data_IF_268771066292
#
_entry.id   IF_268771066292
#
_cell.length_a   1.000
_cell.length_b   1.000
_cell.length_c   1.000
_cell.angle_alpha   90.00
_cell.angle_beta   90.00
_cell.angle_gamma   90.00
#
_symmetry.space_group_name_H-M   'P 1'
#
loop_
_entity.id
_entity.type
_entity.pdbx_description
1 polymer ?
#
# COMPACT_ATOMS: atom_id res chain seq x y z
N UNK A 1 -11.08 12.53 -21.89
CA UNK A 1 -11.99 11.43 -22.72
C UNK A 1 -11.40 10.25 -22.61
N UNK A 2 -12.05 9.23 -22.45
CA UNK A 2 -11.02 8.01 -21.68
C UNK A 2 -11.56 7.73 -23.51
N UNK A 3 -9.86 7.34 -24.26
CA UNK A 3 -10.19 6.14 -25.21
C UNK A 3 -9.95 4.58 -25.00
N UNK A 4 -10.40 3.76 -25.18
CA UNK A 4 -11.08 2.51 -24.80
C UNK A 4 -9.64 2.17 -25.67
N UNK A 5 -9.10 2.26 -26.94
CA UNK A 5 -8.35 2.04 -27.86
C UNK A 5 -7.03 1.63 -27.31
N UNK A 6 -6.87 2.46 -26.50
CA UNK A 6 -5.24 2.15 -26.12
C UNK A 6 -4.71 1.03 -25.04
N UNK A 7 -5.65 0.44 -24.88
CA UNK A 7 -5.83 -0.80 -23.99
C UNK A 7 -6.09 -2.20 -24.77
N UNK A 8 -6.22 -1.68 -26.39
CA UNK A 8 -6.09 -3.33 -27.06
C UNK A 8 -4.54 -3.60 -27.78
N UNK A 9 -4.37 -5.02 -27.62
CA UNK A 9 -3.18 -5.14 -27.92
C UNK A 9 -2.70 -4.88 -28.64
N UNK A 10 -3.41 -4.27 -29.50
CA UNK A 10 -3.20 -3.69 -31.50
C UNK A 10 -2.32 -2.46 -31.22
N UNK A 11 -2.46 -1.32 -29.99
CA UNK A 11 -2.17 -0.22 -29.39
C UNK A 11 -0.68 -0.93 -28.83
N UNK A 12 -0.44 -1.85 -28.55
CA UNK A 12 1.47 -2.03 -28.08
C UNK A 12 2.55 -1.63 -28.78
N UNK A 13 3.01 -0.91 -28.78
CA UNK A 13 4.18 -0.52 -29.73
C UNK A 13 5.09 -1.49 -29.40
N UNK A 14 6.23 -1.67 -30.37
CA UNK A 14 6.86 -2.61 -30.13
C UNK A 14 8.11 -2.36 -29.24
N UNK A 15 8.42 -0.86 -28.54
CA UNK A 15 9.06 -0.50 -27.57
C UNK A 15 8.49 -1.44 -26.54
N UNK A 16 6.89 -1.48 -25.75
CA UNK A 16 6.03 -1.59 -25.11
C UNK A 16 6.33 -3.31 -24.72
N UNK A 17 6.68 -3.90 -26.26
CA UNK A 17 6.23 -5.26 -26.30
C UNK A 17 7.54 -5.79 -25.96
N UNK A 18 9.03 -5.13 -26.50
CA UNK A 18 10.20 -5.47 -25.98
C UNK A 18 10.20 -5.38 -24.39
N UNK A 19 9.79 -4.25 -23.46
CA UNK A 19 9.83 -4.17 -22.24
C UNK A 19 9.01 -5.26 -21.31
N UNK A 20 7.82 -5.67 -22.35
CA UNK A 20 7.46 -6.47 -21.07
C UNK A 20 7.91 -7.78 -21.84
N UNK A 21 8.41 -8.31 -22.77
CA UNK A 21 9.39 -9.27 -23.00
C UNK A 21 10.54 -9.53 -22.22
N UNK A 22 10.96 -8.37 -21.67
CA UNK A 22 12.64 -8.28 -20.93
C UNK A 22 11.73 -8.37 -19.46
N UNK A 23 10.72 -7.84 -19.14
CA UNK A 23 10.11 -7.87 -17.87
C UNK A 23 9.72 -9.35 -17.22
N UNK A 24 9.14 -10.48 -18.81
CA UNK A 24 8.62 -11.74 -18.54
C UNK A 24 10.17 -12.74 -18.37
N UNK A 25 10.81 -12.54 -18.97
CA UNK A 25 11.71 -13.18 -18.87
C UNK A 25 12.70 -12.57 -17.53
N UNK A 26 12.69 -11.23 -17.25
CA UNK A 26 13.35 -11.48 -15.56
C UNK A 26 12.88 -12.25 -14.68
N UNK A 27 11.30 -12.59 -14.88
CA UNK A 27 10.43 -13.07 -13.66
C UNK A 27 9.62 -14.61 -14.11
N UNK A 28 10.50 -15.02 -15.22
CA UNK A 28 10.52 -16.78 -15.41
C UNK A 28 10.76 -17.44 -14.68
N UNK A 29 11.78 -17.35 -13.74
CA UNK A 29 12.28 -18.21 -12.55
C UNK A 29 12.18 -17.53 -11.39
N UNK A 30 11.40 -16.75 -11.18
CA UNK A 30 11.30 -15.41 -9.89
C UNK A 30 9.71 -16.98 -9.37
N UNK A 31 10.42 -17.10 -7.79
CA UNK A 31 9.00 -18.14 -7.03
C UNK A 31 7.91 -17.29 -7.12
N UNK A 32 6.56 -17.66 -6.97
CA UNK A 32 5.60 -17.11 -6.64
C UNK A 32 4.79 -17.35 -5.33
N UNK A 33 4.52 -16.44 -4.77
CA UNK A 33 4.46 -15.52 -3.39
C UNK A 33 3.69 -16.79 -2.75
N UNK A 34 2.60 -17.66 -3.74
CA UNK A 34 1.64 -18.82 -3.19
C UNK A 34 2.67 -19.75 -3.19
N UNK A 35 3.51 -19.75 -3.64
CA UNK A 35 4.56 -21.56 -3.72
C UNK A 35 5.45 -21.24 -2.66
N UNK A 36 6.01 -20.18 -2.17
CA UNK A 36 7.11 -20.09 -0.90
C UNK A 36 6.37 -19.30 0.38
N UNK A 37 5.23 -18.86 -0.07
CA UNK A 37 4.91 -18.29 1.01
C UNK A 37 5.01 -16.44 1.88
N UNK A 38 4.68 -16.21 2.89
CA UNK A 38 4.81 -14.67 3.04
C UNK A 38 5.70 -14.52 3.69
N UNK A 39 6.51 -15.69 4.65
CA UNK A 39 8.02 -15.05 5.20
C UNK A 39 8.94 -15.11 4.60
N UNK A 40 9.00 -16.49 3.35
CA UNK A 40 10.26 -16.39 2.09
C UNK A 40 9.92 -15.47 1.47
N UNK A 41 9.01 -14.65 1.17
CA UNK A 41 8.59 -13.50 -0.11
C UNK A 41 9.57 -12.30 0.39
N UNK A 42 9.14 -12.43 1.85
CA UNK A 42 9.84 -10.85 2.54
C UNK A 42 11.24 -11.19 3.01
N UNK A 43 11.61 -12.29 3.44
CA UNK A 43 12.90 -12.16 3.29
C UNK A 43 13.76 -12.49 2.47
N UNK A 44 13.09 -12.43 1.20
CA UNK A 44 13.79 -12.18 0.09
C UNK A 44 14.19 -11.13 -0.51
N UNK A 45 12.81 -10.30 -0.45
CA UNK A 45 13.11 -8.96 -0.68
C UNK A 45 13.54 -8.09 0.02
N UNK A 46 13.48 -8.47 1.53
CA UNK A 46 15.11 -7.31 2.39
C UNK A 46 16.02 -8.09 1.73
N UNK A 47 16.42 -9.06 1.47
CA UNK A 47 18.13 -9.45 0.84
C UNK A 47 18.16 -8.96 -0.64
N UNK A 48 16.98 -8.06 -1.61
CA UNK A 48 17.38 -7.45 -3.02
C UNK A 48 16.95 -9.06 -3.48
N UNK A 49 16.64 -10.24 -3.45
CA UNK A 49 16.45 -10.93 -4.06
C UNK A 49 14.65 -10.82 -5.12
N UNK A 50 15.09 -10.93 -5.96
CA UNK A 50 13.96 -10.44 -6.98
C UNK A 50 14.06 -9.28 -7.79
N UNK A 51 13.14 -8.84 -8.86
CA UNK A 51 12.68 -7.82 -9.55
C UNK A 51 13.14 -6.41 -8.79
N UNK A 52 12.59 -6.03 -7.43
CA UNK A 52 12.48 -4.78 -7.00
C UNK A 52 14.39 -4.55 -6.44
N UNK A 53 15.48 -5.12 -6.59
CA UNK A 53 17.09 -5.18 -5.98
C UNK A 53 16.67 -5.19 -4.18
N UNK A 54 17.86 -4.75 -4.13
CA UNK A 54 18.22 -4.02 -2.56
C UNK A 54 17.36 -2.72 -1.97
N UNK A 55 16.45 -3.07 -1.35
CA UNK A 55 16.01 -2.00 -1.00
C UNK A 55 17.02 -0.78 0.07
N UNK A 56 16.32 0.23 -0.49
CA UNK A 56 17.46 1.67 -0.33
C UNK A 56 16.19 2.54 0.69
N UNK A 57 16.97 2.32 2.15
CA UNK A 57 16.44 2.82 3.35
C UNK A 57 17.18 4.11 3.99
N UNK A 58 16.54 5.33 4.03
CA UNK A 58 16.67 6.74 3.89
C UNK A 58 16.77 6.89 5.97
N UNK A 59 17.83 5.95 6.46
CA UNK A 59 18.11 5.87 8.01
C UNK A 59 18.41 7.10 8.58
N UNK A 60 19.30 8.31 8.18
CA UNK A 60 19.67 9.35 8.52
C UNK A 60 18.73 10.51 8.46
N UNK A 61 17.30 10.55 7.45
CA UNK A 61 16.65 11.24 7.10
C UNK A 61 15.15 10.85 8.18
N UNK A 62 14.78 9.43 7.88
CA UNK A 62 13.64 8.88 8.09
C UNK A 62 13.95 9.08 9.53
N UNK A 63 12.84 9.37 10.51
CA UNK A 63 12.62 9.70 12.15
C UNK A 63 11.25 8.33 11.88
N UNK A 64 11.73 7.14 12.91
CA UNK A 64 10.71 6.50 13.27
C UNK A 64 10.33 6.59 14.79
N UNK A 65 8.97 6.38 14.71
CA UNK A 65 8.35 6.54 16.39
C UNK A 65 6.98 5.34 15.80
N UNK A 66 6.24 5.65 17.06
CA UNK A 66 5.22 4.74 16.75
C UNK A 66 3.61 6.03 18.08
N UNK A 67 2.40 5.41 17.07
CA UNK A 67 0.90 5.86 17.72
C UNK A 67 0.67 4.82 18.95
N UNK A 68 -0.17 5.13 19.83
CA UNK A 68 -1.06 4.30 20.20
C UNK A 68 -1.98 3.21 19.00
N UNK A 69 -1.92 2.20 19.88
CA UNK A 69 -2.99 1.46 18.80
C UNK A 69 -4.53 1.25 19.19
N UNK A 70 -5.18 0.72 18.55
CA UNK A 70 -7.02 1.09 18.89
C UNK A 70 -7.06 0.16 20.08
N UNK A 71 -7.95 0.70 21.17
CA UNK A 71 -8.19 0.14 22.52
C UNK A 71 -7.01 -0.60 22.82
N UNK A 72 -6.83 -1.83 23.11
CA UNK A 72 -5.78 -2.70 23.95
C UNK A 72 -5.05 -3.52 22.91
N UNK A 73 -4.59 -2.47 21.72
CA UNK A 73 -3.84 -3.25 20.52
C UNK A 73 -2.06 -2.82 20.75
N UNK A 74 -1.05 -3.46 20.55
CA UNK A 74 0.05 -2.81 20.52
C UNK A 74 0.20 -1.54 19.79
N UNK A 75 0.95 -0.61 20.15
CA UNK A 75 1.75 0.34 19.33
C UNK A 75 2.14 0.41 18.20
N UNK A 76 1.45 1.07 17.18
CA UNK A 76 1.83 1.39 15.51
C UNK A 76 2.84 1.86 15.35
N UNK A 77 3.50 1.51 14.48
CA UNK A 77 5.16 1.94 14.20
C UNK A 77 5.00 2.73 13.14
N UNK A 78 5.55 4.44 13.22
CA UNK A 78 5.39 5.21 11.55
C UNK A 78 6.41 6.02 11.62
N UNK A 79 7.03 5.94 10.34
CA UNK A 79 7.94 6.54 9.49
C UNK A 79 7.57 8.11 9.11
N UNK A 80 8.47 8.83 9.38
CA UNK A 80 8.44 10.30 9.07
C UNK A 80 9.53 10.82 8.50
N UNK A 81 8.80 11.43 7.30
CA UNK A 81 9.95 12.56 6.74
C UNK A 81 9.19 14.02 6.79
N UNK A 82 10.21 14.87 7.30
CA UNK A 82 9.95 16.07 7.32
C UNK A 82 10.83 16.84 6.43
N UNK A 83 10.47 17.59 5.18
CA UNK A 83 11.40 18.87 4.19
C UNK A 83 11.53 19.78 5.20
N UNK A 84 11.92 20.81 4.81
CA UNK A 84 12.30 22.53 5.46
C UNK A 84 11.41 22.79 5.46
N UNK A 85 9.98 22.67 4.60
CA UNK A 85 8.74 23.88 4.62
C UNK A 85 7.60 22.40 4.89
N UNK A 86 7.09 22.25 5.73
CA UNK A 86 5.61 22.05 5.88
C UNK A 86 4.08 22.76 5.60
N UNK A 87 3.80 22.11 4.47
CA UNK A 87 2.74 23.20 4.07
C UNK A 87 1.39 21.96 4.56
N UNK A 88 1.52 20.53 4.59
CA UNK A 88 0.16 19.59 5.08
C UNK A 88 1.24 18.41 5.45
N UNK A 89 0.24 17.63 6.12
CA UNK A 89 0.71 16.16 6.06
C UNK A 89 0.47 15.32 5.06
N UNK A 90 0.66 14.07 4.36
CA UNK A 90 0.32 12.77 3.80
C UNK A 90 0.62 11.54 5.47
N UNK A 91 -0.35 10.99 5.48
CA UNK A 91 -0.44 10.01 5.87
C UNK A 91 -0.52 8.39 4.40
N UNK A 92 0.55 7.88 4.32
CA UNK A 92 0.84 7.37 3.56
C UNK A 92 0.79 5.58 4.13
N UNK A 93 0.19 4.71 3.15
CA UNK A 93 -0.09 3.32 3.38
C UNK A 93 0.43 2.81 2.57
N UNK A 94 1.33 1.98 2.50
CA UNK A 94 2.47 1.26 1.49
C UNK A 94 1.18 -0.13 1.24
N UNK A 95 1.72 -0.08 0.01
CA UNK A 95 1.28 -1.23 -0.48
C UNK A 95 1.83 -3.09 -0.42
N UNK A 96 1.25 -4.04 -1.20
CA UNK A 96 2.09 -5.37 -0.44
C UNK A 96 0.99 -6.20 -0.26
N UNK A 97 0.09 -6.44 -0.70
CA UNK A 97 -1.16 -7.30 -0.49
C UNK A 97 -1.86 -7.79 0.85
N UNK A 98 -1.40 -6.40 1.33
CA UNK A 98 -1.95 -6.56 2.85
C UNK A 98 -1.00 -8.10 3.47
N UNK A 99 0.30 -8.42 2.71
CA UNK A 99 1.19 -9.80 3.45
C UNK A 99 2.70 -9.50 3.37
N UNK A 100 2.88 -8.22 2.46
CA UNK A 100 4.37 -7.91 2.08
C UNK A 100 4.43 -6.40 2.37
N UNK A 101 5.53 -6.16 2.41
CA UNK A 101 5.66 -4.67 2.62
C UNK A 101 6.18 -4.23 3.93
N UNK A 102 6.76 -2.94 4.03
CA UNK A 102 6.83 -2.31 5.60
C UNK A 102 6.59 -0.80 5.29
N UNK A 103 6.32 0.29 6.07
CA UNK A 103 6.66 1.17 6.09
C UNK A 103 7.73 2.09 5.64
N UNK A 104 9.68 1.11 5.21
CA UNK A 104 10.99 1.76 4.72
C UNK A 104 10.97 1.49 3.16
N UNK A 105 10.09 0.78 3.19
CA UNK A 105 10.54 0.14 1.50
C UNK A 105 9.87 0.97 0.35
N UNK A 106 9.41 2.31 1.08
CA UNK A 106 9.23 3.53 0.07
C UNK A 106 10.54 4.73 -0.14
N UNK A 107 11.02 4.19 1.06
CA UNK A 107 11.55 5.60 1.28
C UNK A 107 12.06 6.91 0.31
N UNK A 108 12.93 6.32 -0.43
CA UNK A 108 13.37 7.03 -1.31
C UNK A 108 11.73 7.89 -2.26
N UNK A 109 10.85 7.01 -2.94
CA UNK A 109 9.29 7.92 -3.42
C UNK A 109 8.98 9.07 -2.20
N UNK A 110 9.01 8.06 -0.76
CA UNK A 110 8.36 9.25 -0.13
C UNK A 110 9.06 10.44 0.10
N UNK A 111 10.38 10.39 0.12
CA UNK A 111 11.29 11.64 0.83
C UNK A 111 11.11 12.38 -0.74
N UNK A 112 10.88 11.85 -1.85
CA UNK A 112 10.79 12.93 -3.02
C UNK A 112 9.12 13.48 -3.17
N UNK A 113 8.56 12.77 -2.53
CA UNK A 113 7.27 13.22 -2.49
C UNK A 113 7.23 14.41 -1.46
N UNK A 114 7.82 14.04 -0.17
CA UNK A 114 8.02 15.39 1.18
C UNK A 114 8.79 16.46 0.22
N UNK A 115 9.43 15.91 -0.14
CA UNK A 115 10.73 17.50 -0.52
C UNK A 115 9.86 18.33 -2.05
N UNK A 116 9.57 17.72 -2.87
CA UNK A 116 8.95 18.08 -3.99
C UNK A 116 7.10 18.56 -3.72
N UNK A 117 6.30 18.59 -2.65
CA UNK A 117 5.12 19.22 -2.34
C UNK A 117 5.54 19.63 -1.24
N UNK A 118 6.60 19.60 -0.21
CA UNK A 118 6.77 20.63 1.12
C UNK A 118 5.40 20.00 1.87
N UNK A 119 4.97 18.74 2.31
CA UNK A 119 4.45 18.01 2.71
C UNK A 119 5.18 17.40 3.57
N UNK A 120 4.84 17.15 4.86
CA UNK A 120 5.87 15.95 5.84
C UNK A 120 4.42 14.55 5.16
N UNK A 121 5.78 13.37 5.82
CA UNK A 121 5.55 12.08 4.98
C UNK A 121 5.44 11.45 5.95
N UNK A 122 3.78 10.81 6.56
CA UNK A 122 3.83 9.95 8.23
C UNK A 122 3.31 8.44 7.41
N UNK A 123 4.26 7.61 7.40
CA UNK A 123 4.39 5.77 6.23
C UNK A 123 4.20 5.02 7.73
N UNK A 124 2.71 4.87 7.43
CA UNK A 124 2.35 3.15 8.27
C UNK A 124 2.81 1.70 8.70
N UNK A 125 3.71 1.73 9.39
CA UNK A 125 3.79 0.08 9.84
C UNK A 125 2.50 -0.97 10.14
N UNK A 126 1.82 -0.78 9.56
CA UNK A 126 0.52 -1.79 9.92
C UNK A 126 0.85 -3.40 9.78
N UNK A 127 -0.03 -4.39 10.95
CA UNK A 127 0.42 -5.53 10.84
C UNK A 127 -0.13 -6.31 9.90
N UNK A 128 0.86 -7.56 9.00
CA UNK A 128 0.92 -7.97 7.93
C UNK A 128 -0.29 -9.15 8.46
N UNK A 129 -1.29 -9.93 7.59
CA UNK A 129 -1.26 -11.00 7.07
C UNK A 129 -0.12 -11.93 7.00
N UNK A 130 -0.27 -13.16 6.84
CA UNK A 130 -1.26 -14.03 7.45
C UNK A 130 -1.19 -13.64 9.21
N UNK A 131 -0.02 -13.52 9.53
CA UNK A 131 0.11 -13.53 10.91
C UNK A 131 -0.73 -12.43 11.76
N UNK A 132 -1.77 -11.45 11.15
CA UNK A 132 -2.26 -10.41 11.81
C UNK A 132 -3.43 -10.36 10.37
N UNK A 133 -4.08 -11.42 10.39
CA UNK A 133 -5.40 -10.88 9.59
C UNK A 133 -6.16 -9.56 9.39
N UNK A 134 -7.36 -9.54 8.38
CA UNK A 134 -8.05 -8.54 8.67
C UNK A 134 -8.85 -9.26 10.25
N UNK A 135 -9.46 -8.19 11.36
CA UNK A 135 -9.21 -6.68 10.78
C UNK A 135 -8.01 -5.44 11.24
N UNK A 136 -6.66 -6.59 11.62
CA UNK A 136 -5.73 -5.89 12.23
C UNK A 136 -4.87 -4.62 11.89
N UNK A 137 -4.46 -5.09 10.24
CA UNK A 137 -4.27 -3.97 9.17
C UNK A 137 -4.94 -2.38 9.19
N UNK A 138 -6.13 -2.98 8.49
CA UNK A 138 -7.13 -1.63 9.19
C UNK A 138 -7.23 -0.92 10.37
N UNK A 139 -7.50 -1.66 11.38
CA UNK A 139 -7.26 -0.93 12.94
C UNK A 139 -6.01 -0.19 12.91
N UNK A 140 -4.86 -0.88 12.65
CA UNK A 140 -3.70 0.13 12.35
C UNK A 140 -3.48 1.22 11.67
N UNK A 141 -3.89 1.26 10.76
CA UNK A 141 -4.31 2.30 9.82
C UNK A 141 -5.22 3.46 10.18
N UNK A 142 -6.57 3.23 11.23
CA UNK A 142 -7.41 3.69 11.60
C UNK A 142 -6.20 4.34 12.79
N UNK A 143 -5.79 3.71 13.97
CA UNK A 143 -5.17 4.44 14.77
C UNK A 143 -3.98 5.43 14.37
N UNK A 144 -3.45 5.17 13.12
CA UNK A 144 -2.32 6.25 12.82
C UNK A 144 -2.71 7.30 12.30
N UNK A 145 -4.45 7.42 11.51
CA UNK A 145 -4.64 8.25 11.18
C UNK A 145 -5.63 9.71 12.37
N UNK A 146 -5.96 8.38 13.49
CA UNK A 146 -6.85 9.58 14.92
C UNK A 146 -5.71 9.91 15.30
N UNK A 147 -4.28 9.16 15.20
CA UNK A 147 -3.01 10.24 16.05
C UNK A 147 -2.68 11.29 15.26
N UNK A 148 -2.81 11.10 14.24
CA UNK A 148 -2.11 11.68 13.23
C UNK A 148 -3.23 13.84 13.12
N UNK A 149 -4.68 13.52 12.79
CA UNK A 149 -5.85 14.56 13.27
C UNK A 149 -5.44 14.97 14.58
N UNK A 150 -5.12 14.44 15.35
CA UNK A 150 -5.05 14.95 17.00
C UNK A 150 -3.68 15.85 17.10
N UNK A 151 -2.66 15.27 16.40
CA UNK A 151 -1.09 15.73 16.41
C UNK A 151 -0.04 16.22 15.61
N UNK A 152 -1.34 16.79 13.85
CA UNK A 152 -0.68 17.19 12.85
C UNK A 152 -0.47 18.51 13.38
N UNK A 153 -1.04 19.32 13.95
CA UNK A 153 -0.77 20.63 13.88
C UNK A 153 0.63 21.08 15.13
N UNK A 154 0.48 20.03 16.50
CA UNK A 154 1.87 20.18 17.32
C UNK A 154 2.72 19.85 17.19
N UNK A 155 2.86 18.44 16.07
CA UNK A 155 4.09 17.64 15.57
C UNK A 155 4.45 18.69 14.15
N UNK A 156 3.96 19.37 13.33
CA UNK A 156 3.92 19.35 11.90
C UNK A 156 4.00 20.68 11.46
N UNK A 157 2.97 21.80 12.49
CA UNK A 157 2.64 23.17 12.14
C UNK A 157 1.53 23.38 11.28
N UNK A 158 1.08 22.20 10.68
CA UNK A 158 0.29 22.24 9.94
C UNK A 158 -1.26 21.16 10.19
N UNK A 159 -2.49 21.49 9.85
CA UNK A 159 -3.63 20.45 9.89
C UNK A 159 -4.46 20.37 8.29
N UNK A 160 -3.42 20.50 7.98
CA UNK A 160 -4.01 20.08 6.37
C UNK A 160 -3.53 18.91 6.11
N UNK A 161 -4.40 17.85 6.07
CA UNK A 161 -4.61 16.50 6.03
C UNK A 161 -4.79 15.27 4.72
N UNK A 162 -3.88 14.56 3.91
CA UNK A 162 -4.27 14.22 3.41
C UNK A 162 -4.16 12.44 3.44
N UNK A 163 -4.85 11.89 2.60
CA UNK A 163 -4.09 10.15 3.18
C UNK A 163 -4.40 9.38 1.59
N UNK A 164 -3.24 8.51 1.62
CA UNK A 164 -2.91 7.66 0.58
C UNK A 164 -2.11 6.35 0.74
N UNK A 165 -2.12 5.55 -0.47
CA UNK A 165 -1.36 4.73 -0.36
C UNK A 165 -1.99 3.64 -2.07
N UNK A 166 -0.88 2.57 -2.27
CA UNK A 166 -0.82 2.41 -3.53
C UNK A 166 -1.23 0.95 -3.40
N UNK A 167 -1.58 0.01 -4.45
CA UNK A 167 -2.24 -1.64 -4.47
C UNK A 167 -3.58 -1.70 -2.82
N UNK A 168 -2.48 -2.26 -2.04
CA UNK A 168 -3.49 -2.77 -0.80
C UNK A 168 -3.08 -1.58 -0.12
N UNK A 169 -2.41 -0.54 0.15
CA UNK A 169 -2.57 0.83 0.84
C UNK A 169 -3.29 1.16 0.21
N UNK A 170 -3.99 1.79 -0.80
CA UNK A 170 -4.68 2.69 -1.17
C UNK A 170 -6.06 1.95 -1.08
N UNK A 171 -6.12 0.66 -0.96
CA UNK A 171 -7.44 -0.18 -0.28
C UNK A 171 -7.68 0.59 0.73
N UNK A 172 -6.24 0.12 1.66
CA UNK A 172 -6.63 0.38 3.02
C UNK A 172 -6.78 2.25 3.91
N UNK A 173 -6.21 2.80 2.65
CA UNK A 173 -6.37 4.27 3.03
C UNK A 173 -8.11 4.52 2.74
N UNK A 174 -8.79 4.09 1.71
CA UNK A 174 -10.27 4.13 1.66
C UNK A 174 -11.12 3.29 2.53
N UNK A 175 -10.25 2.59 3.02
CA UNK A 175 -11.11 1.75 4.27
C UNK A 175 -11.40 2.93 5.94
N UNK A 176 -9.92 3.17 5.79
CA UNK A 176 -9.30 4.12 7.06
C UNK A 176 -10.15 5.75 7.12
N UNK A 177 -10.65 5.95 5.34
CA UNK A 177 -11.65 7.00 5.27
C UNK A 177 -12.78 7.06 5.67
N UNK A 178 -13.42 5.39 5.51
CA UNK A 178 -14.90 5.08 5.57
C UNK A 178 -14.89 5.11 7.00
N UNK A 179 -14.00 4.51 7.51
CA UNK A 179 -14.24 4.11 9.04
C UNK A 179 -13.91 5.13 9.83
N UNK A 180 -13.62 6.54 9.68
CA UNK A 180 -12.99 7.59 9.72
C UNK A 180 -14.39 8.55 9.52
N UNK A 181 -14.98 8.14 9.22
CA UNK A 181 -16.27 9.04 8.88
C UNK A 181 -17.27 8.05 9.24
N UNK A 182 -17.25 7.46 9.47
CA UNK A 182 -19.04 6.21 9.80
C UNK A 182 -18.59 5.98 11.61
N UNK A 183 -17.14 5.84 12.03
CA UNK A 183 -16.92 5.58 13.70
C UNK A 183 -16.79 7.40 14.24
N UNK A 184 -16.43 8.06 13.64
CA UNK A 184 -15.28 9.08 14.42
C UNK A 184 -16.06 10.47 13.69
N UNK A 185 -17.51 10.65 13.06
CA UNK A 185 -18.02 12.02 12.71
C UNK A 185 -16.73 12.64 11.35
N UNK A 186 -15.35 12.16 11.37
CA UNK A 186 -14.42 12.73 10.33
C UNK A 186 -14.22 12.92 9.16
N UNK A 187 -14.17 14.06 8.54
CA UNK A 187 -14.33 13.93 6.99
C UNK A 187 -13.66 14.86 6.24
N UNK A 188 -12.97 15.79 7.12
CA UNK A 188 -11.79 17.10 7.09
C UNK A 188 -10.20 16.76 6.26
N UNK A 189 -10.55 16.05 5.51
CA UNK A 189 -9.34 15.69 4.58
C UNK A 189 -9.14 16.12 3.49
N UNK A 190 -8.10 16.88 3.36
CA UNK A 190 -7.97 17.74 1.95
C UNK A 190 -7.87 16.93 0.83
N UNK A 191 -7.50 15.61 0.56
CA UNK A 191 -7.93 14.99 -0.41
C UNK A 191 -7.18 13.56 -0.36
N UNK A 192 -7.43 12.44 -1.04
CA UNK A 192 -7.29 11.17 -1.19
C UNK A 192 -6.02 10.74 -2.32
N UNK A 193 -4.80 9.90 -2.45
CA UNK A 193 -4.14 10.09 -3.12
C UNK A 193 -4.09 8.12 -3.21
N UNK A 194 -5.61 7.26 -3.98
CA UNK A 194 -5.66 5.94 -4.31
C UNK A 194 -4.74 5.67 -4.89
N UNK A 195 -3.99 5.14 -5.07
CA UNK A 195 -3.06 4.38 -6.46
C UNK A 195 -3.39 3.28 -6.62
N UNK A 196 -4.32 2.59 -7.82
CA UNK A 196 -4.42 1.45 -8.24
C UNK A 196 -5.31 0.02 -6.97
N UNK A 197 -5.48 1.33 -6.04
CA UNK A 197 -6.37 -0.34 -5.10
C UNK A 197 -7.72 -1.52 -5.38
N UNK A 198 -7.13 -1.80 -4.50
CA UNK A 198 -8.04 -3.31 -4.73
C UNK A 198 -8.93 -3.09 -4.20
N UNK A 199 -10.14 -2.97 -4.35
CA UNK A 199 -11.39 -1.96 -3.66
C UNK A 199 -12.52 -3.16 -4.15
N UNK A 200 -12.06 -4.48 -4.75
CA UNK A 200 -13.43 -5.40 -4.30
C UNK A 200 -12.41 -6.82 -4.50
N UNK A 201 -12.73 -7.31 -3.36
CA UNK A 201 -11.95 -8.29 -2.51
C UNK A 201 -13.10 -9.86 -3.16
N UNK A 202 -14.01 -9.57 -3.54
CA UNK A 202 -15.08 -10.43 -3.11
C UNK A 202 -14.49 -12.04 -4.70
N UNK A 203 -13.45 -11.17 -5.19
CA UNK A 203 -12.76 -12.00 -6.97
C UNK A 203 -13.47 -12.33 -7.64
N UNK A 204 -13.31 -12.88 -8.93
CA UNK A 204 -14.09 -13.09 -10.33
C UNK A 204 -14.77 -12.04 -10.95
N UNK A 205 -14.36 -10.77 -10.38
CA UNK A 205 -15.02 -10.52 -11.81
C UNK A 205 -14.39 -10.52 -13.55
N UNK A 206 -15.29 -9.68 -14.39
CA UNK A 206 -14.98 -10.50 -14.97
C UNK A 206 -13.72 -9.89 -15.58
N UNK A 207 -13.18 -8.89 -15.32
CA UNK A 207 -11.92 -8.63 -15.59
C UNK A 207 -10.55 -8.91 -15.05
N UNK A 208 -11.00 -9.41 -13.68
CA UNK A 208 -9.73 -10.21 -13.45
C UNK A 208 -9.41 -11.46 -13.84
N UNK A 209 -10.43 -12.43 -14.59
CA UNK A 209 -10.80 -13.20 -15.03
C UNK A 209 -9.97 -13.37 -16.39
N UNK A 210 -10.29 -12.15 -17.17
CA UNK A 210 -9.33 -11.92 -18.54
C UNK A 210 -8.51 -11.32 -18.55
N UNK A 211 -8.21 -10.26 -18.09
CA UNK A 211 -6.35 -9.61 -17.39
C UNK A 211 -5.29 -10.88 -16.60
N UNK A 212 -5.84 -11.27 -15.72
CA UNK A 212 -5.31 -11.93 -14.89
C UNK A 212 -4.52 -13.17 -15.36
N UNK A 213 -4.95 -13.66 -15.89
CA UNK A 213 -4.54 -14.91 -17.07
C UNK A 213 -3.02 -14.46 -17.19
N UNK A 214 -2.85 -13.35 -18.50
CA UNK A 214 -1.93 -13.01 -18.71
C UNK A 214 -0.90 -11.67 -18.07
N UNK A 215 -0.88 -12.07 -16.87
CA UNK A 215 -0.48 -10.77 -15.74
C UNK A 215 0.75 -11.22 -15.86
N UNK A 216 2.22 -9.79 -16.26
CA UNK A 216 3.18 -10.20 -15.78
C UNK A 216 3.51 -10.27 -14.35
N UNK A 217 3.02 -9.32 -13.40
CA UNK A 217 3.30 -9.44 -12.11
C UNK A 217 2.48 -9.80 -11.30
N UNK A 218 1.71 -9.89 -11.27
CA UNK A 218 0.57 -10.22 -9.88
C UNK A 218 -0.50 -11.02 -11.08
N UNK A 219 -0.67 -12.16 -11.08
CA UNK A 219 -1.46 -13.28 -12.12
C UNK A 219 -2.75 -13.65 -10.49
N UNK A 220 -4.35 -13.94 -11.32
CA UNK A 220 -5.16 -14.55 -10.75
C UNK A 220 -5.01 -15.36 -9.47
N UNK A 221 -4.18 -16.25 -9.50
CA UNK A 221 -3.52 -16.94 -8.41
C UNK A 221 -2.78 -16.71 -7.25
N UNK A 222 -1.90 -15.59 -7.38
CA UNK A 222 -1.26 -14.33 -6.77
C UNK A 222 -2.28 -13.94 -6.16
N UNK A 223 -3.20 -12.79 -6.72
CA UNK A 223 -4.66 -12.18 -6.45
C UNK A 223 -5.34 -12.69 -4.82
N UNK A 224 -5.34 -14.12 -5.38
CA UNK A 224 -6.58 -14.94 -4.12
C UNK A 224 -5.71 -15.71 -3.13
N UNK A 225 -4.54 -15.38 -3.66
CA UNK A 225 -3.60 -15.88 -2.67
C UNK A 225 -3.45 -14.78 -1.52
N UNK A 226 -3.57 -13.75 -1.77
CA UNK A 226 -3.64 -12.23 -0.85
C UNK A 226 -4.79 -12.18 -0.33
N UNK A 227 -5.52 -12.09 -0.84
CA UNK A 227 -7.15 -12.20 -0.17
C UNK A 227 -7.08 -13.53 0.99
N UNK A 228 -6.74 -14.59 0.17
CA UNK A 228 -7.05 -15.76 1.20
C UNK A 228 -6.11 -15.71 2.81
N UNK A 229 -5.28 -14.73 2.78
CA UNK A 229 -4.19 -14.45 3.31
C UNK A 229 -4.60 -13.34 4.25
N UNK A 230 -5.35 -12.62 3.63
CA UNK A 230 -5.91 -11.27 4.59
C UNK A 230 -7.09 -11.13 5.00
N UNK A 231 -8.21 -12.05 4.39
CA UNK A 231 -9.46 -12.64 5.18
C UNK A 231 -9.56 -13.96 5.38
N UNK A 232 -9.39 -14.33 6.49
CA UNK A 232 -9.64 -15.78 7.13
C UNK A 232 -10.81 -16.64 6.72
N UNK A 233 -11.96 -15.96 5.89
CA UNK A 233 -13.43 -16.32 5.41
C UNK A 233 -13.50 -16.10 4.29
N UNK A 234 -14.24 -16.60 3.62
CA UNK A 234 -14.55 -16.50 1.96
C UNK A 234 -16.29 -15.58 1.99
N UNK A 235 -16.93 -15.33 3.41
CA UNK A 235 -18.03 -14.17 3.60
C UNK A 235 -16.82 -12.84 4.12
N UNK A 236 -15.95 -13.01 4.83
CA UNK A 236 -15.74 -11.31 4.59
C UNK A 236 -14.94 -10.88 3.23
N UNK A 237 -15.05 -11.26 1.91
CA UNK A 237 -14.75 -10.92 0.94
C UNK A 237 -15.97 -10.08 0.40
N UNK A 238 -17.02 -9.84 1.01
CA UNK A 238 -18.26 -9.50 0.33
C UNK A 238 -18.66 -8.27 1.18
N UNK A 239 -18.14 -8.03 2.34
CA UNK A 239 -18.18 -7.52 3.45
C UNK A 239 -17.17 -5.69 3.26
N UNK A 240 -17.91 -5.10 2.95
CA UNK A 240 -16.96 -3.74 2.56
C UNK A 240 -16.28 -3.10 4.09
#
# INVERSE_FOLDING_TARGET
MFEPDVFLESSITPAQQALNDELANALADEPRVYGIGAAETRRRREAGLGRAGMPVYLTDIAVETACPGLGDSDPVGLRIFRPDVINGVLLWIHGGGWVLGSSKMQDQTLWNIAQRSGVAVVSVEYRLAPEHPYPSGPDDCEAAALWLIEHASSEFGSSNLVIGGGSAGGHLAAVTLLRLRDNHSFTNWQGADLVYGAYELSGGSPSQSSIGKNSLVIDEKAMNWFYDSFLQNNEDRRDP
#
